data_IF_542178791032
#
_entry.id   IF_542178791032
#
_cell.length_a   1.000
_cell.length_b   1.000
_cell.length_c   1.000
_cell.angle_alpha   90.00
_cell.angle_beta   90.00
_cell.angle_gamma   90.00
#
_symmetry.space_group_name_H-M   'P 1'
#
loop_
_entity.id
_entity.type
_entity.pdbx_description
1 polymer ?
#
# COMPACT_ATOMS: atom_id res chain seq x y z
N UNK A 1 12.11 -29.90 -11.07
CA UNK A 1 13.15 -29.35 -10.09
C UNK A 1 12.53 -28.58 -8.92
N UNK A 2 11.20 -28.76 -7.96
CA UNK A 2 10.90 -27.39 -7.55
C UNK A 2 11.51 -26.79 -6.63
N UNK A 3 13.04 -27.61 -5.42
CA UNK A 3 14.14 -26.82 -5.00
C UNK A 3 14.96 -25.96 -5.35
N UNK A 4 14.96 -25.89 -6.94
CA UNK A 4 15.60 -24.82 -8.15
C UNK A 4 14.63 -23.20 -7.53
N UNK A 5 13.59 -23.11 -7.08
CA UNK A 5 12.63 -22.08 -6.68
C UNK A 5 12.51 -22.12 -5.79
N UNK A 6 11.92 -22.99 -5.10
CA UNK A 6 11.41 -22.92 -3.55
C UNK A 6 12.08 -23.83 -2.64
N UNK A 7 12.00 -23.15 -1.47
CA UNK A 7 12.68 -23.90 0.07
C UNK A 7 11.61 -25.11 0.60
N UNK A 8 12.01 -26.58 1.08
CA UNK A 8 11.50 -27.30 2.15
C UNK A 8 12.34 -27.66 2.89
N UNK A 9 12.19 -27.59 4.16
CA UNK A 9 12.71 -28.31 5.10
C UNK A 9 13.96 -27.65 5.26
N UNK A 10 14.29 -26.40 5.40
CA UNK A 10 15.59 -25.45 5.11
C UNK A 10 16.46 -25.80 4.14
N UNK A 11 15.89 -26.73 2.90
CA UNK A 11 16.65 -27.28 1.49
C UNK A 11 15.86 -26.73 0.19
N UNK A 12 16.77 -25.84 -0.48
CA UNK A 12 16.67 -25.36 -1.76
C UNK A 12 16.37 -23.83 -1.66
N UNK A 13 15.60 -23.31 -2.56
CA UNK A 13 15.30 -21.63 -2.72
C UNK A 13 16.56 -21.45 -3.94
N UNK A 14 16.22 -19.82 -4.09
CA UNK A 14 17.27 -19.57 -5.42
C UNK A 14 18.72 -19.35 -4.87
N UNK A 15 19.90 -19.92 -5.67
CA UNK A 15 20.82 -19.34 -5.35
C UNK A 15 21.57 -17.73 -5.78
N UNK A 16 22.46 -17.87 -4.98
CA UNK A 16 22.46 -15.98 -5.42
C UNK A 16 22.80 -15.61 -6.81
N UNK A 17 22.84 -16.55 -7.78
CA UNK A 17 22.75 -16.43 -9.40
C UNK A 17 21.70 -16.30 -9.68
N UNK A 18 20.16 -16.84 -9.35
CA UNK A 18 19.48 -17.11 -9.95
C UNK A 18 18.20 -15.84 -8.99
N UNK A 19 18.79 -15.36 -7.49
CA UNK A 19 18.22 -14.30 -6.65
C UNK A 19 17.27 -12.89 -7.16
N UNK A 20 18.11 -12.46 -8.21
CA UNK A 20 18.19 -11.31 -9.18
C UNK A 20 17.06 -11.50 -10.29
N UNK A 21 16.45 -12.69 -10.05
CA UNK A 21 15.04 -12.91 -10.91
C UNK A 21 13.87 -12.74 -10.09
N UNK A 22 14.17 -13.09 -8.97
CA UNK A 22 12.88 -12.93 -8.23
C UNK A 22 12.90 -11.46 -7.82
N UNK A 23 11.61 -11.01 -8.58
CA UNK A 23 11.11 -9.38 -8.17
C UNK A 23 9.91 -9.31 -7.93
N UNK A 24 9.93 -8.56 -6.87
CA UNK A 24 7.87 -8.17 -6.67
C UNK A 24 7.85 -6.59 -5.76
N UNK A 25 7.08 -6.96 -4.79
CA UNK A 25 7.04 -5.64 -3.53
C UNK A 25 7.83 -6.01 -2.44
N UNK A 26 8.62 -4.93 -2.76
CA UNK A 26 9.74 -5.09 -1.76
C UNK A 26 9.22 -4.38 -0.20
N UNK A 27 7.83 -3.99 -0.10
CA UNK A 27 7.45 -3.22 0.83
C UNK A 27 6.97 -4.77 2.01
N UNK A 28 7.09 -5.66 1.67
CA UNK A 28 6.77 -6.83 2.75
C UNK A 28 8.39 -8.06 2.52
N UNK A 29 9.58 -7.33 2.06
CA UNK A 29 10.72 -8.21 2.18
C UNK A 29 10.68 -9.66 1.43
N UNK A 30 11.62 -10.57 1.54
CA UNK A 30 11.48 -11.74 0.79
C UNK A 30 10.02 -12.31 0.85
N UNK A 31 9.09 -11.71 1.14
CA UNK A 31 7.90 -11.97 1.06
C UNK A 31 6.93 -11.54 -0.16
N UNK A 32 7.80 -10.52 -0.71
CA UNK A 32 7.16 -9.80 -1.77
C UNK A 32 7.40 -10.58 -2.93
N UNK A 33 8.84 -10.99 -3.07
CA UNK A 33 9.70 -11.50 -4.22
C UNK A 33 9.98 -12.76 -4.39
N UNK A 34 10.20 -13.84 -3.24
CA UNK A 34 10.55 -15.15 -3.14
C UNK A 34 9.23 -15.70 -3.10
N UNK A 35 9.04 -17.19 -3.71
CA UNK A 35 8.31 -17.98 -3.49
C UNK A 35 7.90 -18.53 -2.54
N UNK A 36 6.75 -18.94 -1.99
CA UNK A 36 6.12 -19.96 -1.09
C UNK A 36 7.11 -21.10 -0.33
N UNK A 37 7.22 -21.49 0.41
CA UNK A 37 7.94 -22.21 0.81
C UNK A 37 7.45 -23.36 0.78
N UNK A 38 7.75 -24.93 0.46
CA UNK A 38 7.01 -26.11 0.31
C UNK A 38 6.89 -27.09 1.24
N UNK A 39 7.95 -26.34 2.67
CA UNK A 39 7.34 -27.20 3.59
C UNK A 39 5.70 -27.31 4.99
N UNK A 40 5.25 -28.26 4.57
CA UNK A 40 4.01 -28.60 5.11
C UNK A 40 2.93 -27.86 4.24
N UNK A 41 3.07 -27.76 2.67
CA UNK A 41 1.89 -27.36 2.30
C UNK A 41 0.64 -28.49 1.70
N UNK A 42 1.13 -29.50 1.98
CA UNK A 42 0.00 -30.76 1.90
C UNK A 42 -0.72 -30.57 3.57
N UNK A 43 -0.21 -30.46 4.27
CA UNK A 43 -1.50 -30.30 5.68
C UNK A 43 -1.88 -28.39 5.27
N UNK A 44 -1.36 -27.40 4.86
CA UNK A 44 -1.41 -25.93 5.02
C UNK A 44 -2.58 -26.08 3.76
N UNK A 45 -2.72 -26.39 2.32
CA UNK A 45 -3.50 -25.65 1.66
C UNK A 45 -4.72 -27.28 1.06
N UNK A 46 -6.14 -26.64 1.01
CA UNK A 46 -6.72 -27.76 0.49
C UNK A 46 -6.22 -28.30 -0.69
N UNK A 47 -6.91 -29.34 -1.35
CA UNK A 47 -6.49 -30.58 -2.59
C UNK A 47 -7.08 -29.72 -3.86
N UNK A 48 -8.10 -28.98 -3.49
CA UNK A 48 -8.87 -28.32 -4.84
C UNK A 48 -8.09 -27.38 -5.25
N UNK A 49 -7.38 -26.38 -3.84
CA UNK A 49 -6.74 -25.01 -4.57
C UNK A 49 -5.44 -25.74 -4.85
N UNK A 50 -5.13 -26.62 -4.12
CA UNK A 50 -3.39 -26.90 -5.19
C UNK A 50 -3.29 -27.45 -6.28
N UNK A 51 -4.56 -28.63 -6.73
CA UNK A 51 -4.38 -28.63 -8.09
C UNK A 51 -4.58 -27.77 -8.93
N UNK A 52 -5.49 -26.35 -8.64
CA UNK A 52 -5.52 -25.58 -9.45
C UNK A 52 -4.69 -24.40 -9.64
N UNK A 53 -3.91 -24.43 -8.24
CA UNK A 53 -2.16 -23.70 -8.32
C UNK A 53 -1.14 -24.61 -9.08
N UNK A 54 -1.38 -25.84 -9.57
CA UNK A 54 -0.32 -26.48 -10.55
C UNK A 54 -0.35 -26.97 -11.63
N UNK A 55 -2.41 -26.56 -12.38
CA UNK A 55 -2.52 -25.99 -13.62
C UNK A 55 -2.21 -24.49 -13.81
N UNK A 56 -1.93 -23.64 -13.16
CA UNK A 56 -2.00 -22.42 -13.34
C UNK A 56 -2.57 -21.48 -13.32
N UNK A 57 -4.12 -21.77 -12.51
CA UNK A 57 -5.62 -21.25 -12.84
C UNK A 57 -5.65 -20.26 -11.44
N UNK A 58 -4.61 -20.60 -10.50
CA UNK A 58 -5.14 -20.10 -9.12
C UNK A 58 -3.29 -18.94 -8.27
N UNK A 59 -3.54 -17.95 -8.19
CA UNK A 59 -2.11 -17.08 -7.60
C UNK A 59 -2.90 -16.31 -6.59
N UNK A 60 -2.20 -16.39 -4.90
CA UNK A 60 -2.39 -15.62 -4.15
C UNK A 60 -1.46 -14.63 -3.81
N UNK A 61 -0.50 -14.48 -4.86
CA UNK A 61 0.72 -13.65 -4.14
C UNK A 61 0.94 -12.74 -5.80
N UNK A 62 -0.22 -11.88 -5.82
CA UNK A 62 -0.50 -10.88 -7.29
C UNK A 62 1.32 -10.04 -7.48
N UNK A 63 1.78 -10.00 -6.37
CA UNK A 63 2.96 -9.13 -6.36
C UNK A 63 4.29 -9.61 -6.61
N UNK A 64 3.94 -11.05 -6.74
CA UNK A 64 5.45 -12.06 -6.83
C UNK A 64 5.76 -12.05 -8.61
N UNK A 65 6.12 -11.41 -8.94
CA UNK A 65 6.05 -11.17 -10.25
C UNK A 65 6.94 -12.63 -10.87
N UNK A 66 7.86 -13.11 -10.59
CA UNK A 66 8.67 -14.73 -10.99
C UNK A 66 6.97 -15.47 -10.83
N UNK A 67 6.90 -16.42 -12.28
CA UNK A 67 5.94 -17.46 -12.53
C UNK A 67 6.61 -18.91 -12.37
N UNK A 68 5.35 -19.51 -10.99
CA UNK A 68 5.18 -20.77 -11.28
C UNK A 68 5.20 -21.47 -12.52
N UNK A 69 5.75 -22.66 -13.14
CA UNK A 69 5.30 -23.44 -13.92
C UNK A 69 4.22 -24.13 -13.94
N UNK A 70 3.14 -24.49 -15.20
CA UNK A 70 2.16 -25.29 -15.47
C UNK A 70 2.83 -26.82 -15.20
N UNK A 71 2.11 -27.67 -14.19
CA UNK A 71 2.00 -29.27 -14.38
C UNK A 71 0.73 -29.78 -14.32
N UNK A 72 -0.06 -29.58 -15.38
CA UNK A 72 -1.47 -29.59 -15.09
C UNK A 72 -1.50 -31.08 -15.55
N UNK A 73 -0.70 -32.04 -16.39
CA UNK A 73 -0.58 -33.20 -16.26
C UNK A 73 -0.81 -33.72 -15.06
N UNK A 74 0.54 -33.83 -14.03
CA UNK A 74 0.65 -34.05 -12.81
C UNK A 74 0.18 -33.67 -11.45
N UNK A 75 -0.89 -32.42 -11.97
CA UNK A 75 -1.98 -31.41 -10.50
C UNK A 75 -1.88 -32.82 -9.61
N UNK A 76 -2.98 -33.49 -10.22
CA UNK A 76 -3.41 -34.26 -9.54
C UNK A 76 -2.74 -35.20 -8.47
N UNK A 77 -1.36 -36.01 -8.99
CA UNK A 77 -0.58 -37.09 -8.56
C UNK A 77 0.75 -35.70 -7.85
N UNK A 78 0.76 -34.49 -7.96
CA UNK A 78 1.29 -33.86 -7.48
C UNK A 78 0.62 -32.95 -5.93
N UNK A 79 -0.28 -33.41 -5.73
CA UNK A 79 -1.71 -32.77 -4.67
C UNK A 79 -1.62 -34.02 -4.10
N UNK A 80 -1.72 -35.00 -4.49
CA UNK A 80 -1.88 -36.27 -3.84
C UNK A 80 -0.42 -36.77 -2.87
N UNK A 81 0.29 -36.51 -3.66
CA UNK A 81 1.82 -36.95 -2.97
C UNK A 81 2.24 -36.26 -1.64
N UNK A 82 1.70 -34.41 -2.32
CA UNK A 82 2.16 -33.60 -0.96
C UNK A 82 1.39 -33.94 0.41
N UNK A 83 0.17 -34.40 -0.01
CA UNK A 83 -0.56 -34.26 1.11
C UNK A 83 -0.65 -35.47 2.06
N UNK A 84 0.03 -36.88 1.52
CA UNK A 84 0.18 -38.02 1.77
C UNK A 84 1.55 -37.46 2.60
N UNK A 85 2.55 -37.04 2.19
CA UNK A 85 4.02 -36.42 2.96
C UNK A 85 3.75 -36.14 3.72
N UNK A 86 3.00 -35.17 3.80
CA UNK A 86 2.96 -33.22 4.69
C UNK A 86 1.90 -33.77 5.65
N UNK A 87 0.67 -35.04 5.66
CA UNK A 87 -0.02 -35.13 6.78
C UNK A 87 -0.15 -34.68 8.47
N UNK A 88 -0.68 -34.07 8.86
CA UNK A 88 -0.88 -34.06 9.93
C UNK A 88 -2.20 -34.16 11.00
N UNK A 89 -2.29 -35.73 10.57
CA UNK A 89 -3.98 -36.02 11.31
C UNK A 89 -4.08 -35.27 12.86
N UNK A 90 -3.02 -35.12 13.94
CA UNK A 90 -3.07 -34.74 15.21
C UNK A 90 -3.65 -33.37 15.00
N UNK A 91 -3.76 -32.17 13.85
CA UNK A 91 -4.33 -31.00 14.24
C UNK A 91 -5.62 -31.24 14.74
N UNK A 92 -6.02 -29.77 15.64
CA UNK A 92 -7.29 -29.77 16.08
C UNK A 92 -8.00 -29.06 15.50
N UNK A 93 -9.15 -29.78 15.35
CA UNK A 93 -10.18 -29.24 14.67
C UNK A 93 -10.62 -27.82 15.30
N UNK A 94 -11.32 -26.79 14.74
CA UNK A 94 -11.95 -25.21 14.94
C UNK A 94 -13.16 -25.98 15.69
N UNK A 95 -13.58 -25.33 16.71
CA UNK A 95 -14.75 -25.26 17.83
C UNK A 95 -15.81 -24.40 16.58
N UNK A 96 -17.05 -24.32 16.86
CA UNK A 96 -18.20 -23.78 16.33
C UNK A 96 -17.82 -22.45 16.24
N UNK A 97 -17.63 -21.63 15.25
CA UNK A 97 -17.48 -19.68 15.43
C UNK A 97 -18.62 -18.98 15.26
N UNK A 98 -18.53 -17.70 15.94
CA UNK A 98 -19.72 -17.01 16.08
C UNK A 98 -19.18 -15.88 14.22
N UNK A 99 -19.88 -15.72 13.57
CA UNK A 99 -19.63 -14.74 12.32
C UNK A 99 -19.37 -13.47 12.20
N UNK A 100 -20.24 -12.76 13.37
CA UNK A 100 -19.91 -11.57 14.08
C UNK A 100 -18.94 -11.24 14.74
N UNK A 101 -18.91 -12.29 15.94
CA UNK A 101 -17.25 -11.79 16.45
C UNK A 101 -16.18 -11.94 15.72
N UNK A 102 -15.94 -13.21 14.41
CA UNK A 102 -15.09 -13.03 13.57
C UNK A 102 -14.82 -11.57 12.79
N UNK A 103 -16.02 -11.50 12.08
CA UNK A 103 -16.08 -9.64 11.57
C UNK A 103 -15.27 -8.44 12.57
N UNK A 104 -15.68 -8.71 13.57
CA UNK A 104 -15.68 -7.58 14.31
C UNK A 104 -13.64 -8.08 14.99
N UNK A 105 -13.75 -9.12 15.21
CA UNK A 105 -11.98 -9.60 15.28
C UNK A 105 -10.71 -8.98 14.17
N UNK A 106 -11.37 -9.61 13.30
CA UNK A 106 -10.83 -9.41 11.64
C UNK A 106 -10.41 -7.41 11.66
N UNK A 107 -11.74 -6.72 12.06
CA UNK A 107 -11.32 -5.33 12.31
C UNK A 107 -10.13 -4.55 13.24
N UNK A 108 -10.22 -3.53 12.89
CA UNK A 108 -9.00 -2.47 13.68
C UNK A 108 -9.80 -1.86 14.95
N UNK A 109 -11.05 -1.91 14.85
CA UNK A 109 -12.30 -1.33 15.90
C UNK A 109 -12.44 -2.38 17.10
N UNK A 110 -11.26 -2.67 17.86
CA UNK A 110 -11.40 -3.38 18.81
C UNK A 110 -10.98 -4.89 18.36
N UNK A 111 -10.87 -5.34 17.27
CA UNK A 111 -10.66 -6.45 16.90
C UNK A 111 -8.79 -6.49 17.35
N UNK A 112 -8.37 -7.74 16.11
CA UNK A 112 -7.09 -8.19 16.31
C UNK A 112 -6.20 -7.64 14.73
N UNK A 113 -6.48 -6.20 14.10
CA UNK A 113 -6.49 -5.20 13.53
C UNK A 113 -5.55 -5.86 11.84
N UNK A 114 -6.44 -7.60 11.67
CA UNK A 114 -5.87 -8.17 10.22
C UNK A 114 -5.93 -7.71 9.04
N UNK A 115 -7.05 -6.81 8.57
CA UNK A 115 -7.52 -5.85 7.51
C UNK A 115 -6.16 -5.01 7.54
N UNK A 116 -5.34 -4.46 8.83
CA UNK A 116 -4.15 -3.38 8.46
C UNK A 116 -2.82 -3.51 7.88
N UNK A 117 -3.23 -4.99 7.25
CA UNK A 117 -1.69 -5.78 7.12
C UNK A 117 -2.67 -6.84 5.73
N UNK A 118 -4.06 -7.06 5.58
CA UNK A 118 -4.24 -7.71 4.39
C UNK A 118 -5.41 -7.80 4.01
N UNK A 119 -5.91 -7.83 2.68
CA UNK A 119 -6.47 -6.83 1.73
C UNK A 119 -7.98 -8.04 1.79
N UNK A 120 -9.04 -7.12 1.84
CA UNK A 120 -10.38 -8.26 1.88
C UNK A 120 -10.95 -8.10 0.68
N UNK A 121 -11.22 -9.26 -0.25
CA UNK A 121 -11.51 -9.40 -2.28
C UNK A 121 -10.93 -7.74 -2.46
N UNK A 122 -12.16 -6.96 -2.69
CA UNK A 122 -11.30 -5.82 -3.50
C UNK A 122 -10.64 -4.53 -2.48
N UNK A 123 -10.73 -4.46 -1.10
CA UNK A 123 -10.66 -3.67 -0.42
C UNK A 123 -9.41 -3.69 0.02
N UNK A 124 -8.42 -2.89 -0.45
CA UNK A 124 -6.58 -2.67 0.24
C UNK A 124 -7.24 -2.90 1.65
N UNK A 125 -5.88 -3.34 1.83
CA UNK A 125 -5.11 -3.11 3.49
C UNK A 125 -5.24 -1.60 3.92
N UNK A 126 -5.58 -1.40 4.87
CA UNK A 126 -4.94 -0.33 5.73
C UNK A 126 -3.24 0.18 5.36
N UNK A 127 -2.76 -0.82 5.25
CA UNK A 127 -1.33 -0.44 5.61
C UNK A 127 -0.56 -1.73 4.07
N UNK A 128 0.32 -2.45 4.81
CA UNK A 128 0.39 -3.65 3.94
C UNK A 128 0.15 -4.74 3.11
N UNK A 129 0.32 -4.53 2.02
CA UNK A 129 -0.74 -5.56 1.05
C UNK A 129 -0.18 -6.59 1.37
N UNK A 130 -0.64 -7.34 2.27
CA UNK A 130 -0.60 -8.90 2.26
C UNK A 130 -1.55 -9.70 1.45
N UNK A 131 -1.86 -11.18 1.98
CA UNK A 131 -2.64 -11.78 1.02
C UNK A 131 -4.23 -11.91 1.58
N UNK A 132 -4.92 -12.09 0.43
CA UNK A 132 -6.33 -11.40 0.47
C UNK A 132 -6.97 -12.45 1.54
N UNK A 133 -7.74 -12.06 2.62
CA UNK A 133 -8.43 -12.87 3.52
C UNK A 133 -9.33 -13.56 3.59
N UNK A 134 -10.33 -13.05 2.19
CA UNK A 134 -11.51 -13.20 1.55
C UNK A 134 -11.90 -14.74 1.27
N UNK A 135 -10.71 -15.05 0.53
CA UNK A 135 -10.85 -16.39 0.26
C UNK A 135 -10.01 -17.35 0.90
N UNK A 136 -9.65 -17.68 2.05
CA UNK A 136 -8.97 -18.21 3.17
C UNK A 136 -9.66 -19.77 3.06
N UNK A 137 -10.69 -19.89 3.10
CA UNK A 137 -11.40 -20.76 3.26
C UNK A 137 -11.14 -21.88 1.92
N UNK A 138 -11.36 -21.28 1.04
CA UNK A 138 -10.95 -22.09 -0.23
C UNK A 138 -9.69 -22.66 -0.65
N UNK A 139 -8.79 -21.51 0.19
CA UNK A 139 -7.54 -22.14 0.38
C UNK A 139 -6.68 -22.87 0.98
N UNK A 140 -7.51 -22.47 2.35
CA UNK A 140 -6.23 -22.50 3.33
C UNK A 140 -7.07 -24.22 4.41
N UNK A 141 -6.81 -25.34 4.53
CA UNK A 141 -7.15 -26.04 5.80
C UNK A 141 -7.32 -25.29 7.49
N UNK A 142 -8.36 -25.47 7.32
CA UNK A 142 -9.15 -24.44 9.01
C UNK A 142 -7.86 -25.08 9.78
N UNK A 143 -8.02 -26.29 10.70
CA UNK A 143 -6.80 -27.03 11.20
C UNK A 143 -5.50 -26.53 11.18
N UNK A 144 -5.06 -26.34 10.03
CA UNK A 144 -3.30 -25.09 9.79
C UNK A 144 -3.57 -24.22 10.15
N UNK A 145 -4.66 -23.44 9.55
CA UNK A 145 -5.20 -22.21 10.31
C UNK A 145 -4.95 -21.62 11.19
N UNK A 146 -5.61 -22.24 12.23
CA UNK A 146 -5.53 -22.55 13.51
C UNK A 146 -4.25 -22.35 14.25
N UNK A 147 -3.73 -23.13 13.39
CA UNK A 147 -1.98 -23.60 14.52
C UNK A 147 -1.10 -22.67 13.42
N UNK A 148 -1.36 -22.31 12.66
CA UNK A 148 -0.71 -20.93 12.17
C UNK A 148 -0.95 -19.07 12.63
N UNK A 149 -2.11 -19.29 12.83
CA UNK A 149 -2.26 -17.92 13.83
C UNK A 149 -1.90 -17.83 15.19
N UNK A 150 -1.63 -19.12 16.05
CA UNK A 150 -0.95 -18.77 17.72
C UNK A 150 0.81 -18.73 16.74
N UNK A 151 1.05 -19.58 16.13
CA UNK A 151 2.47 -19.24 15.97
C UNK A 151 3.34 -19.36 14.24
N UNK A 152 3.03 -17.65 14.09
CA UNK A 152 3.27 -18.00 12.23
C UNK A 152 4.86 -17.94 11.70
N UNK A 153 5.42 -17.34 12.94
CA UNK A 153 7.35 -17.72 12.79
C UNK A 153 7.43 -19.32 12.66
N UNK A 154 7.13 -19.75 13.39
CA UNK A 154 6.99 -21.78 13.49
C UNK A 154 6.54 -22.38 12.35
N UNK A 155 5.99 -21.48 11.46
CA UNK A 155 5.87 -21.98 9.85
C UNK A 155 6.27 -21.03 9.06
N UNK A 156 6.59 -20.21 8.79
CA UNK A 156 7.45 -19.43 7.97
C UNK A 156 8.35 -18.07 8.95
N UNK A 157 9.90 -18.91 8.78
CA UNK A 157 10.77 -18.14 9.15
C UNK A 157 10.88 -16.98 8.37
N UNK A 158 10.90 -15.66 9.42
CA UNK A 158 11.36 -14.55 8.87
C UNK A 158 9.69 -13.55 8.24
N UNK A 159 8.70 -14.01 8.65
CA UNK A 159 7.67 -13.73 8.23
C UNK A 159 7.27 -12.55 9.12
N UNK A 160 6.62 -11.43 8.66
CA UNK A 160 5.73 -10.08 9.14
C UNK A 160 4.75 -10.59 10.21
N UNK A 161 4.81 -11.08 9.97
CA UNK A 161 3.20 -11.85 10.82
C UNK A 161 3.45 -12.32 12.13
N UNK A 162 2.72 -11.42 13.17
CA UNK A 162 3.15 -11.30 14.19
C UNK A 162 2.30 -12.67 15.25
N UNK A 163 2.37 -13.46 16.35
CA UNK A 163 1.93 -14.67 17.14
C UNK A 163 0.28 -13.48 17.50
N UNK A 164 -0.74 -13.99 16.69
CA UNK A 164 -1.92 -13.18 17.11
C UNK A 164 -2.54 -13.41 18.41
N UNK A 165 -2.17 -14.33 19.06
CA UNK A 165 -2.45 -14.95 20.36
C UNK A 165 -0.81 -15.31 20.83
N UNK A 166 -0.24 -14.61 21.37
CA UNK A 166 1.03 -14.47 22.31
C UNK A 166 0.85 -15.67 23.22
N UNK A 167 1.64 -16.62 23.01
CA UNK A 167 1.34 -17.97 23.91
C UNK A 167 0.02 -18.61 24.27
N UNK A 168 -0.26 -18.42 23.11
CA UNK A 168 -1.95 -18.89 23.03
C UNK A 168 -2.82 -18.31 24.04
N UNK A 169 -2.87 -17.18 24.01
CA UNK A 169 -3.80 -15.98 24.78
C UNK A 169 -4.13 -15.13 24.16
N UNK A 170 -5.71 -14.72 24.45
CA UNK A 170 -6.26 -13.88 23.70
C UNK A 170 -6.31 -12.10 23.80
N UNK A 171 -5.78 -11.56 23.41
CA UNK A 171 -5.59 -9.96 23.63
C UNK A 171 -6.67 -8.82 23.80
N UNK A 172 -7.61 -9.43 23.12
CA UNK A 172 -9.01 -8.89 22.77
C UNK A 172 -9.66 -9.95 23.67
N UNK A 173 -10.22 -9.04 24.79
CA UNK A 173 -11.09 -9.85 26.14
C UNK A 173 -12.43 -9.42 25.59
N UNK A 174 -12.72 -8.13 25.45
CA UNK A 174 -13.78 -8.02 25.37
C UNK A 174 -14.89 -8.68 24.19
N UNK A 175 -14.37 -9.54 23.48
CA UNK A 175 -14.62 -10.35 21.95
C UNK A 175 -14.85 -11.65 22.61
N UNK A 176 -15.78 -12.71 22.98
CA UNK A 176 -16.01 -13.95 23.29
C UNK A 176 -15.36 -14.33 24.72
N UNK A 177 -15.17 -13.41 25.68
CA UNK A 177 -14.34 -13.08 26.68
C UNK A 177 -12.91 -14.04 26.78
N UNK A 178 -12.60 -13.43 25.72
CA UNK A 178 -10.90 -13.63 25.27
C UNK A 178 -10.81 -15.07 24.72
N UNK A 179 -11.88 -15.62 24.88
CA UNK A 179 -11.98 -17.51 24.28
C UNK A 179 -10.98 -17.64 23.25
N UNK A 180 -9.66 -17.75 22.87
CA UNK A 180 -8.62 -18.35 21.65
C UNK A 180 -9.09 -18.99 20.90
N UNK A 181 -9.82 -20.21 21.17
CA UNK A 181 -10.43 -21.35 20.43
C UNK A 181 -11.71 -20.86 19.59
N UNK A 182 -12.07 -20.07 20.39
CA UNK A 182 -13.56 -19.55 19.97
C UNK A 182 -13.59 -18.16 19.38
N UNK A 183 -12.37 -17.88 19.51
CA UNK A 183 -12.48 -16.26 18.51
C UNK A 183 -11.49 -16.36 17.25
N UNK A 184 -10.51 -17.76 17.21
CA UNK A 184 -9.92 -18.26 16.02
C UNK A 184 -10.91 -18.54 15.21
N UNK A 185 -12.16 -19.48 15.52
CA UNK A 185 -13.25 -19.87 15.07
C UNK A 185 -14.02 -19.37 14.53
N UNK A 186 -13.89 -18.08 15.05
CA UNK A 186 -14.80 -17.13 15.12
C UNK A 186 -14.44 -16.50 13.07
N UNK A 187 -12.98 -16.21 13.33
CA UNK A 187 -12.53 -16.00 12.40
C UNK A 187 -12.67 -16.40 10.85
N UNK A 188 -12.73 -18.05 11.06
CA UNK A 188 -12.72 -18.62 10.04
C UNK A 188 -14.00 -18.70 9.85
N UNK A 189 -15.57 -18.78 10.52
CA UNK A 189 -16.31 -18.89 9.99
C UNK A 189 -16.83 -17.53 9.39
N UNK A 190 -16.77 -16.80 9.95
CA UNK A 190 -16.77 -15.17 8.90
C UNK A 190 -15.96 -15.40 7.43
N UNK A 191 -14.99 -15.33 7.66
CA UNK A 191 -13.82 -15.40 6.10
C UNK A 191 -14.97 -16.32 5.48
N UNK A 192 -15.27 -18.10 5.90
CA UNK A 192 -16.11 -19.10 5.24
C UNK A 192 -17.43 -18.62 4.82
N UNK A 193 -18.11 -17.80 5.87
CA UNK A 193 -19.52 -16.96 5.09
C UNK A 193 -19.33 -16.28 3.97
N UNK A 194 -18.29 -15.11 4.18
CA UNK A 194 -17.51 -14.12 2.43
C UNK A 194 -18.68 -12.85 2.45
N UNK A 195 -19.58 -12.92 3.69
CA UNK A 195 -20.44 -11.76 3.50
C UNK A 195 -20.57 -10.89 4.30
N UNK A 196 -19.93 -9.60 3.59
CA UNK A 196 -20.27 -8.46 4.44
C UNK A 196 -18.54 -7.73 4.54
N UNK A 197 -18.36 -6.89 4.99
CA UNK A 197 -16.81 -5.92 5.66
C UNK A 197 -16.40 -6.30 6.89
N UNK A 198 -15.38 -6.76 7.40
CA UNK A 198 -14.67 -6.54 8.81
C UNK A 198 -15.03 -5.12 9.31
N UNK A 199 -14.81 -4.65 10.68
CA UNK A 199 -15.21 -3.61 11.13
C UNK A 199 -13.94 -2.59 11.24
N UNK A 200 -14.57 -1.66 10.69
CA UNK A 200 -13.05 -0.65 10.73
C UNK A 200 -12.65 0.07 9.66
N UNK A 201 -13.25 -0.87 8.49
CA UNK A 201 -12.99 -0.41 6.93
C UNK A 201 -13.69 0.93 6.79
N UNK A 202 -12.55 2.05 6.49
CA UNK A 202 -12.88 3.07 6.45
C UNK A 202 -14.59 3.48 4.70
N UNK A 203 -14.81 4.13 4.54
CA UNK A 203 -15.79 4.48 3.94
C UNK A 203 -15.17 4.79 2.52
N UNK A 204 -15.01 3.88 1.41
CA UNK A 204 -14.36 3.88 0.00
C UNK A 204 -15.32 4.33 -0.44
N UNK A 205 -16.22 5.79 -0.27
CA UNK A 205 -17.05 6.47 -0.97
C UNK A 205 -16.19 7.12 -2.02
N UNK A 206 -16.06 7.23 -3.86
CA UNK A 206 -15.42 8.13 -4.52
C UNK A 206 -15.40 9.33 -3.94
N UNK A 207 -14.43 10.03 -3.67
CA UNK A 207 -14.59 11.37 -3.55
C UNK A 207 -14.61 11.64 -1.88
N UNK A 208 -14.74 11.18 -1.30
CA UNK A 208 -15.48 10.97 0.04
C UNK A 208 -14.37 11.77 1.11
N UNK A 209 -13.39 11.75 0.65
CA UNK A 209 -12.07 12.47 0.91
C UNK A 209 -11.51 13.95 0.43
N UNK A 210 -12.45 14.30 -0.47
CA UNK A 210 -11.84 15.09 -1.59
C UNK A 210 -11.51 16.45 -0.83
N UNK A 211 -10.25 17.17 -1.05
CA UNK A 211 -9.79 18.10 -0.39
C UNK A 211 -10.74 19.32 -1.63
N UNK A 212 -11.39 19.90 -0.61
CA UNK A 212 -12.23 21.24 -1.02
C UNK A 212 -11.78 22.45 -0.74
N UNK A 213 -10.70 22.99 -1.16
CA UNK A 213 -10.42 24.79 -0.62
C UNK A 213 -11.48 25.73 -1.14
N UNK A 214 -12.02 26.02 -0.23
CA UNK A 214 -13.27 27.39 0.04
C UNK A 214 -12.43 28.59 0.36
N UNK A 215 -12.27 28.80 1.09
CA UNK A 215 -11.91 30.67 1.57
C UNK A 215 -10.03 30.70 1.67
N UNK A 216 -9.46 29.54 2.18
CA UNK A 216 -8.16 29.24 2.22
C UNK A 216 -7.52 28.26 1.54
N UNK A 217 -6.25 28.43 1.26
CA UNK A 217 -5.31 27.10 0.51
C UNK A 217 -5.65 26.25 1.49
N UNK A 218 -5.59 24.89 1.27
CA UNK A 218 -5.22 23.63 1.84
C UNK A 218 -3.96 22.82 1.75
N UNK A 219 -3.40 22.51 2.50
CA UNK A 219 -2.24 21.96 2.26
C UNK A 219 -2.15 20.44 2.75
N UNK A 220 -2.00 19.59 1.74
CA UNK A 220 -2.07 18.08 2.33
C UNK A 220 -0.20 17.65 2.06
N UNK A 221 0.22 16.81 3.38
CA UNK A 221 1.35 15.94 2.27
C UNK A 221 1.08 14.26 2.35
N UNK A 222 1.61 14.37 1.36
CA UNK A 222 0.39 13.25 0.47
C UNK A 222 1.44 12.50 -0.17
N UNK A 223 1.08 11.11 -0.88
CA UNK A 223 1.67 10.18 -1.98
C UNK A 223 1.37 10.38 -3.12
N UNK A 224 1.59 11.08 -4.24
CA UNK A 224 1.56 10.98 -5.69
C UNK A 224 2.16 10.24 -6.44
N UNK A 225 1.38 9.98 -7.67
CA UNK A 225 2.09 9.20 -8.78
C UNK A 225 2.90 10.14 -9.67
N UNK A 226 4.14 9.60 -10.28
CA UNK A 226 5.00 10.89 -10.89
C UNK A 226 5.41 11.65 -10.07
N UNK A 227 5.32 11.66 -8.81
CA UNK A 227 6.16 12.77 -7.80
C UNK A 227 6.91 11.86 -6.82
N UNK A 228 6.00 11.20 -6.13
CA UNK A 228 6.78 10.35 -4.76
C UNK A 228 6.31 10.12 -3.06
N UNK A 229 7.06 9.62 -2.63
CA UNK A 229 6.35 9.58 -1.11
C UNK A 229 6.22 11.18 -0.38
N UNK A 230 7.16 12.14 -0.81
CA UNK A 230 7.18 13.26 -0.17
C UNK A 230 6.49 14.51 -0.87
N UNK A 231 5.35 14.32 -1.40
CA UNK A 231 4.76 15.17 -2.10
C UNK A 231 3.93 16.03 -0.72
N UNK A 232 3.27 17.30 -1.28
CA UNK A 232 2.74 18.35 -0.36
C UNK A 232 2.20 18.33 -2.02
N UNK A 233 0.45 18.85 -1.85
CA UNK A 233 -0.42 19.29 -2.53
C UNK A 233 -0.77 20.04 -1.65
N UNK A 234 -1.28 21.01 -2.72
CA UNK A 234 -1.90 22.87 -2.47
C UNK A 234 -3.14 22.76 -2.95
N UNK A 235 -4.31 22.60 -2.67
CA UNK A 235 -5.37 23.48 -2.99
C UNK A 235 -5.71 24.68 -3.14
N UNK A 236 -5.64 25.65 -3.97
CA UNK A 236 -6.14 26.99 -4.10
C UNK A 236 -7.72 27.28 -3.94
N UNK A 237 -8.44 27.91 -3.34
CA UNK A 237 -9.82 28.65 -3.96
C UNK A 237 -9.97 28.74 -5.24
N UNK A 238 -10.89 28.49 -6.25
CA UNK A 238 -11.18 28.58 -7.03
C UNK A 238 -10.72 27.49 -8.42
N UNK A 239 -9.68 26.24 -7.65
CA UNK A 239 -9.90 25.23 -8.20
C UNK A 239 -8.23 25.57 -9.05
N UNK A 240 -7.54 26.26 -8.85
CA UNK A 240 -6.15 25.92 -9.11
C UNK A 240 -5.48 24.82 -8.13
N UNK A 241 -4.82 24.14 -8.20
CA UNK A 241 -3.97 23.10 -7.44
C UNK A 241 -2.61 22.78 -7.81
N UNK A 242 -1.42 22.82 -7.20
CA UNK A 242 -0.22 22.41 -6.99
C UNK A 242 0.35 21.03 -6.68
N UNK A 243 1.44 20.47 -6.83
CA UNK A 243 1.93 19.66 -5.98
C UNK A 243 3.14 19.40 -6.18
N UNK A 244 3.87 19.65 -4.98
CA UNK A 244 5.49 20.10 -4.80
C UNK A 244 6.25 19.09 -4.43
N UNK A 245 7.03 18.72 -4.84
CA UNK A 245 8.06 17.40 -4.55
C UNK A 245 9.30 17.92 -3.42
N UNK A 246 8.82 17.65 -2.13
CA UNK A 246 10.13 18.09 -1.01
C UNK A 246 11.35 17.13 -1.42
N UNK A 247 10.98 16.10 -1.78
CA UNK A 247 12.35 15.37 -2.03
C UNK A 247 13.37 15.72 -2.85
N UNK A 248 13.20 16.29 -4.04
CA UNK A 248 13.74 17.19 -5.18
C UNK A 248 13.58 18.60 -4.56
N UNK A 249 12.75 18.71 -3.93
CA UNK A 249 13.02 20.59 -4.21
C UNK A 249 12.15 21.65 -4.90
N UNK A 250 11.16 21.29 -5.46
CA UNK A 250 11.11 21.70 -6.47
C UNK A 250 9.58 21.46 -6.89
N UNK A 251 8.51 22.22 -7.39
CA UNK A 251 7.08 22.25 -8.20
C UNK A 251 7.49 20.93 -8.94
N UNK A 252 6.32 19.91 -9.04
CA UNK A 252 6.14 18.95 -9.71
C UNK A 252 4.60 18.79 -10.39
N UNK A 253 4.02 19.22 -10.25
CA UNK A 253 2.48 19.37 -11.29
C UNK A 253 1.75 20.29 -10.90
N UNK A 254 0.71 21.07 -12.00
CA UNK A 254 -0.62 21.89 -11.50
C UNK A 254 -1.22 21.43 -12.21
N UNK A 255 -2.75 21.53 -11.80
CA UNK A 255 -4.19 21.33 -12.94
C UNK A 255 -5.47 22.27 -12.12
N UNK A 256 -6.38 21.69 -12.83
CA UNK A 256 -7.50 22.72 -12.55
C UNK A 256 -8.72 22.01 -12.11
N UNK A 257 -9.71 22.40 -11.42
CA UNK A 257 -10.89 21.92 -10.92
C UNK A 257 -10.20 21.40 -9.70
N UNK A 258 -10.81 20.06 -9.63
CA UNK A 258 -10.75 19.00 -8.16
C UNK A 258 -9.74 18.52 -7.86
N UNK A 259 -9.32 19.16 -6.38
CA UNK A 259 -8.27 19.28 -5.69
C UNK A 259 -7.44 17.73 -6.25
N UNK A 260 -7.58 16.54 -4.95
CA UNK A 260 -6.92 15.67 -4.39
C UNK A 260 -8.14 15.17 -3.32
N UNK A 261 -8.21 13.68 -3.65
CA UNK A 261 -8.61 12.63 -2.87
C UNK A 261 -7.90 12.02 -1.68
N UNK A 262 -7.85 12.21 -0.55
CA UNK A 262 -7.02 12.13 0.53
C UNK A 262 -7.08 10.90 1.34
N UNK A 263 -7.87 9.85 0.64
CA UNK A 263 -8.28 8.76 1.57
C UNK A 263 -6.97 7.87 1.23
N UNK A 264 -6.29 7.46 0.40
CA UNK A 264 -5.43 6.74 0.53
C UNK A 264 -3.96 7.35 1.00
N UNK A 265 -3.99 8.44 0.93
CA UNK A 265 -2.59 9.21 2.51
C UNK A 265 -3.78 9.09 3.60
N UNK A 266 -4.82 9.24 3.97
CA UNK A 266 -4.79 9.02 5.65
C UNK A 266 -5.74 7.19 5.83
N UNK A 267 -5.88 6.64 5.17
CA UNK A 267 -6.36 5.35 5.48
C UNK A 267 -5.41 4.11 5.15
N UNK A 268 -4.68 4.17 3.65
CA UNK A 268 -4.00 3.21 3.43
C UNK A 268 -2.64 3.36 3.17
N UNK A 269 -1.94 4.52 3.15
CA UNK A 269 -0.79 4.78 3.53
C UNK A 269 0.54 3.30 2.29
N UNK A 270 -0.28 3.16 1.30
CA UNK A 270 0.76 2.24 0.78
C UNK A 270 0.09 2.52 -0.76
N UNK A 271 1.22 2.03 -2.07
CA UNK A 271 0.61 2.52 -3.32
C UNK A 271 -0.20 0.91 -3.66
N UNK A 272 -0.40 1.46 -5.22
CA UNK A 272 -0.56 2.84 -5.87
C UNK A 272 -0.99 4.17 -5.21
N UNK A 273 -0.06 5.04 -5.53
CA UNK A 273 -0.19 6.51 -5.50
C UNK A 273 -1.52 7.32 -6.04
N UNK A 274 -2.06 8.14 -5.64
CA UNK A 274 -3.45 9.01 -6.26
C UNK A 274 -2.77 9.92 -7.39
N UNK A 275 -3.45 9.81 -8.55
CA UNK A 275 -3.57 11.11 -9.14
C UNK A 275 -4.15 12.19 -8.82
N UNK A 276 -3.97 13.34 -9.62
CA UNK A 276 -5.40 14.62 -9.35
C UNK A 276 -6.24 14.03 -9.62
N UNK A 277 -7.65 14.79 -9.32
CA UNK A 277 -8.96 14.63 -9.22
C UNK A 277 -9.43 15.44 -10.45
N UNK A 278 -8.63 16.18 -11.02
CA UNK A 278 -9.07 17.08 -11.83
C UNK A 278 -8.35 17.43 -13.20
N UNK A 279 -8.89 18.42 -13.78
CA UNK A 279 -8.29 18.02 -15.16
C UNK A 279 -7.21 18.84 -15.98
N UNK A 280 -6.71 19.06 -16.57
CA UNK A 280 -5.73 19.47 -17.55
C UNK A 280 -4.14 20.00 -16.83
N UNK A 281 -3.90 18.54 -16.33
CA UNK A 281 -2.56 17.63 -15.47
C UNK A 281 -1.66 18.68 -16.33
N UNK A 282 -1.07 19.62 -15.72
CA UNK A 282 0.59 19.91 -16.35
C UNK A 282 2.33 19.39 -15.57
N UNK A 283 2.76 19.03 -16.16
CA UNK A 283 4.10 18.53 -15.27
C UNK A 283 5.28 19.26 -15.26
N UNK A 284 6.07 19.48 -13.95
CA UNK A 284 7.58 19.83 -14.43
C UNK A 284 8.33 18.90 -14.22
N UNK A 285 9.55 19.24 -15.08
CA UNK A 285 10.42 18.15 -15.87
C UNK A 285 11.61 18.48 -14.48
N UNK A 286 11.37 16.94 -14.44
CA UNK A 286 12.88 16.39 -13.75
C UNK A 286 12.44 16.30 -12.15
N UNK A 287 10.81 15.39 -12.10
CA UNK A 287 10.96 14.99 -10.84
C UNK A 287 10.47 13.51 -10.77
N UNK A 288 10.10 13.03 -9.58
CA UNK A 288 9.69 11.95 -9.15
C UNK A 288 10.83 11.11 -8.89
N UNK A 289 10.66 9.63 -8.38
CA UNK A 289 11.50 9.08 -7.34
C UNK A 289 12.52 9.09 -7.58
N UNK A 290 13.06 9.20 -8.66
CA UNK A 290 14.41 8.82 -8.74
C UNK A 290 15.35 10.24 -9.60
N UNK A 291 14.34 11.64 -9.32
CA UNK A 291 14.95 12.45 -9.45
C UNK A 291 16.10 12.81 -8.55
N UNK A 292 17.15 13.69 -9.55
CA UNK A 292 18.26 14.12 -8.38
C UNK A 292 17.52 15.39 -7.51
N UNK A 293 17.76 15.71 -6.52
CA UNK A 293 17.64 16.68 -5.22
C UNK A 293 18.07 18.01 -6.14
N UNK A 294 17.63 18.95 -6.90
CA UNK A 294 17.62 20.16 -7.26
C UNK A 294 18.07 21.31 -5.77
N UNK A 295 17.25 20.97 -5.07
CA UNK A 295 17.66 21.52 -4.09
C UNK A 295 17.11 20.90 -2.48
N UNK A 296 17.27 21.17 -1.19
CA UNK A 296 17.19 20.51 -0.02
C UNK A 296 16.19 21.55 0.41
N UNK A 297 15.04 21.24 0.92
CA UNK A 297 13.90 21.52 1.40
C UNK A 297 13.92 21.57 2.96
N UNK A 298 13.76 23.02 3.41
CA UNK A 298 14.28 23.31 4.74
C UNK A 298 12.63 23.07 5.17
N UNK A 299 11.56 23.24 4.77
CA UNK A 299 10.24 23.38 5.40
C UNK A 299 9.32 24.04 4.63
N UNK A 300 8.40 25.01 5.16
CA UNK A 300 7.44 25.91 4.63
C UNK A 300 6.93 26.74 5.66
N UNK A 301 6.83 27.94 5.17
CA UNK A 301 5.49 29.18 6.00
C UNK A 301 3.98 29.76 5.46
N UNK A 302 3.49 29.93 6.22
CA UNK A 302 2.08 30.64 5.29
C UNK A 302 2.21 31.76 5.45
N UNK A 303 1.82 32.43 4.61
CA UNK A 303 1.47 33.65 4.62
C UNK A 303 -0.16 34.05 5.36
N UNK A 304 -0.47 35.33 5.71
CA UNK A 304 -1.65 35.58 6.19
C UNK A 304 -3.36 35.15 5.31
N UNK A 305 -3.16 35.27 4.18
CA UNK A 305 -4.12 34.40 3.70
C UNK A 305 -3.87 32.62 3.21
N UNK A 306 -2.53 31.87 3.69
CA UNK A 306 -2.47 30.73 3.84
C UNK A 306 -1.76 30.17 2.87
N UNK A 307 -1.19 31.07 1.75
CA UNK A 307 -0.69 30.91 0.43
C UNK A 307 0.86 30.45 0.58
N UNK A 308 1.46 28.97 0.70
CA UNK A 308 2.94 28.77 0.82
C UNK A 308 3.92 29.54 0.16
N UNK A 309 4.87 29.29 1.47
CA UNK A 309 6.23 29.99 0.61
C UNK A 309 7.33 28.70 1.26
N UNK A 310 7.40 27.63 0.47
CA UNK A 310 8.37 26.76 0.30
C UNK A 310 9.90 27.39 0.48
N UNK A 311 10.62 26.82 1.66
CA UNK A 311 11.82 27.29 1.74
C UNK A 311 12.86 26.01 1.76
N UNK A 312 14.28 26.36 0.94
CA UNK A 312 14.77 25.72 -0.12
C UNK A 312 16.38 26.18 -0.04
N UNK A 313 17.28 25.66 0.45
CA UNK A 313 18.58 25.79 0.55
C UNK A 313 19.64 25.07 -1.04
N UNK A 314 20.10 25.84 -1.37
CA UNK A 314 21.06 25.71 -2.97
C UNK A 314 22.69 25.79 -3.08
N UNK A 315 23.43 25.21 -3.52
CA UNK A 315 24.52 25.55 -3.65
C UNK A 315 24.97 27.33 -3.57
N UNK A 316 24.22 28.31 -3.88
CA UNK A 316 24.23 29.87 -4.09
C UNK A 316 23.70 30.15 -2.92
N UNK A 317 22.80 29.57 -1.66
CA UNK A 317 21.73 30.15 -0.51
C UNK A 317 20.84 29.20 -0.20
N UNK A 318 20.15 30.36 0.67
CA UNK A 318 18.59 30.08 0.34
C UNK A 318 17.84 30.82 -0.39
N UNK A 319 17.12 30.15 -0.78
CA UNK A 319 15.98 30.68 -1.15
C UNK A 319 14.53 30.35 -1.04
N UNK A 320 13.40 31.05 -1.50
CA UNK A 320 12.11 31.33 -0.80
C UNK A 320 11.64 31.13 -1.98
N UNK A 321 10.64 30.38 -2.26
CA UNK A 321 9.47 29.90 -3.24
C UNK A 321 8.15 29.84 -2.82
N UNK A 322 7.88 30.67 -3.49
CA UNK A 322 6.44 31.39 -3.21
C UNK A 322 5.03 30.83 -3.43
N UNK A 323 4.01 30.73 -3.72
CA UNK A 323 2.91 30.40 -4.27
C UNK A 323 1.46 31.01 -4.07
N UNK A 324 0.34 31.41 -4.85
CA UNK A 324 -0.67 31.89 -4.82
C UNK A 324 -1.27 31.82 -6.22
N UNK A 325 -2.78 31.17 -5.47
CA UNK A 325 -3.76 31.48 -7.01
C UNK A 325 -4.18 32.51 -7.02
N UNK A 326 -4.37 33.03 -8.31
CA UNK A 326 -5.24 34.40 -8.93
C UNK A 326 -5.80 34.10 -10.18
N UNK A 327 -6.91 35.32 -10.11
CA UNK A 327 -7.57 34.94 -11.66
C UNK A 327 -7.86 33.90 -11.75
N UNK A 328 -7.96 32.76 -11.10
CA UNK A 328 -7.69 31.00 -11.65
C UNK A 328 -6.05 31.03 -12.50
N UNK A 329 -5.41 31.34 -12.20
CA UNK A 329 -3.67 30.99 -12.51
C UNK A 329 -2.90 31.11 -11.31
N UNK A 330 -1.95 29.99 -11.47
CA UNK A 330 -1.22 30.09 -10.55
C UNK A 330 0.17 30.88 -10.95
N UNK A 331 0.51 31.79 -9.22
CA UNK A 331 1.70 32.67 -9.54
C UNK A 331 2.33 32.05 -8.76
N UNK A 332 3.93 31.75 -9.05
CA UNK A 332 4.76 31.63 -8.51
C UNK A 332 6.19 32.97 -7.96
N UNK A 333 5.88 33.56 -7.49
CA UNK A 333 7.55 33.92 -6.52
C UNK A 333 8.59 32.86 -6.10
N UNK A 334 9.74 33.65 -6.64
CA UNK A 334 11.34 33.12 -6.22
C UNK A 334 12.26 34.32 -6.24
N UNK A 335 12.48 33.87 -4.88
CA UNK A 335 13.72 34.83 -4.35
C UNK A 335 14.67 34.23 -3.70
N UNK A 336 16.34 34.82 -4.84
CA UNK A 336 16.92 33.65 -4.57
C UNK A 336 17.38 33.67 -5.71
N UNK A 337 18.72 32.64 -5.43
CA UNK A 337 19.53 31.87 -7.26
C UNK A 337 18.89 30.53 -7.17
N UNK A 338 17.69 30.26 -7.36
CA UNK A 338 17.20 28.99 -7.96
C UNK A 338 16.49 29.38 -9.69
N UNK A 339 17.48 28.39 -10.58
CA UNK A 339 17.25 28.11 -11.46
C UNK A 339 15.77 27.53 -11.78
N UNK A 340 14.76 28.77 -12.27
CA UNK A 340 13.10 28.02 -12.78
C UNK A 340 12.97 26.94 -13.42
N UNK A 341 12.26 26.18 -13.48
CA UNK A 341 11.69 25.28 -14.55
C UNK A 341 10.40 25.87 -14.71
N UNK A 342 9.83 25.37 -15.84
CA UNK A 342 8.31 25.73 -16.11
C UNK A 342 7.59 24.48 -16.35
N UNK A 343 6.47 24.27 -16.32
CA UNK A 343 5.10 22.95 -16.47
C UNK A 343 5.38 23.04 -17.96
N UNK A 344 5.46 21.68 -18.45
CA UNK A 344 5.33 21.64 -19.92
C UNK A 344 3.97 21.48 -20.25
N UNK A 345 3.85 22.54 -21.46
CA UNK A 345 2.69 22.87 -21.72
C UNK A 345 1.82 24.38 -21.56
N UNK A 346 2.22 24.71 -20.50
CA UNK A 346 1.96 26.09 -19.53
C UNK A 346 2.05 27.23 -20.31
N UNK A 347 1.29 28.37 -20.46
CA UNK A 347 1.75 29.25 -20.94
C UNK A 347 2.62 30.20 -20.01
N UNK A 348 3.50 30.78 -20.24
CA UNK A 348 4.31 31.36 -18.71
C UNK A 348 4.55 32.86 -19.07
N UNK A 349 4.01 33.83 -17.91
CA UNK A 349 3.98 35.21 -18.05
C UNK A 349 5.32 35.09 -17.24
N UNK A 350 6.73 36.13 -17.09
CA UNK A 350 7.87 36.12 -16.36
C UNK A 350 8.29 37.64 -15.91
N UNK A 351 8.10 37.98 -14.86
CA UNK A 351 8.57 39.65 -14.39
C UNK A 351 10.00 39.17 -13.53
N UNK A 352 10.66 40.30 -13.67
CA UNK A 352 11.88 40.50 -12.44
C UNK A 352 11.87 41.29 -11.78
N UNK A 353 12.28 42.02 -10.57
CA UNK A 353 12.31 42.68 -9.78
C UNK A 353 13.14 42.76 -8.57
N UNK A 354 14.42 43.61 -8.80
CA UNK A 354 15.86 42.88 -7.49
C UNK A 354 16.17 41.60 -7.57
N UNK A 355 15.85 40.90 -6.46
CA UNK A 355 16.18 39.58 -6.35
C UNK A 355 14.90 38.11 -6.49
N UNK A 356 14.08 39.52 -6.60
CA UNK A 356 12.69 38.45 -7.29
C UNK A 356 12.20 38.07 -8.58
N UNK A 357 11.83 36.97 -9.15
CA UNK A 357 11.45 36.28 -10.01
C UNK A 357 9.72 36.14 -9.74
N UNK A 358 9.32 36.52 -10.68
CA UNK A 358 7.41 36.05 -10.76
C UNK A 358 7.13 35.69 -12.19
N UNK A 359 6.79 34.77 -11.67
CA UNK A 359 6.37 33.36 -12.93
C UNK A 359 4.56 33.55 -12.67
N UNK A 360 3.76 33.85 -14.02
CA UNK A 360 2.50 33.78 -13.80
C UNK A 360 2.02 32.48 -14.98
N UNK A 361 1.45 31.10 -14.93
CA UNK A 361 1.18 30.15 -14.99
C UNK A 361 -0.16 29.97 -15.59
N UNK A 362 -0.48 29.78 -16.94
CA UNK A 362 -1.67 29.49 -17.11
C UNK A 362 -2.41 28.37 -18.55
N UNK A 363 -3.43 27.66 -18.75
CA UNK A 363 -2.94 26.61 -19.39
C UNK A 363 -3.71 26.86 -20.50
N UNK A 364 -3.23 26.22 -22.00
CA UNK A 364 -3.76 26.63 -23.51
C UNK A 364 -5.26 26.76 -23.07
#
# INVERSE_FOLDING_TARGET
NCLGCHQRDGVGGPDSARDRFFTGDESIADAGRLPPPLTGIGSKLNAAWMEKVFRGEKRSRPYVETRMPAYAMHAKAFTKLLHEVDAQPDLPALVEGDVEAGRKLLGIQGGVNCITCHVWGDRPSLGIQALDLSVLDERLNPRWFRSYLLNPPGYRPGTLMPPMWPGGVATVKDVLKGDTEKQIASIWAFIAKGEGLPEGFPDHAPNAFELIAQDRPILQRSFMKGVGSQTIVVGFPGGVNLAYDAASGQPAKMWRGRCFDAYSTWFVRAAPFEDPLGDDVLDWPGTGEDAKPVAEFRGYRLDEKGNPSFLLRVKGGDVVDHFEARDGKLVRTVRGGLDAKHPVGAEVAASSEADIKTFVYSWK
#
